data_IF_046244822509
#
_entry.id   IF_046244822509
#
_cell.length_a   1.000
_cell.length_b   1.000
_cell.length_c   1.000
_cell.angle_alpha   90.00
_cell.angle_beta   90.00
_cell.angle_gamma   90.00
#
_symmetry.space_group_name_H-M   'P 1'
#
loop_
_entity.id
_entity.type
_entity.pdbx_description
1 polymer ?
#
# COMPACT_ATOMS: atom_id res chain seq x y z
N UNK A 1 19.51 32.67 -2.27
CA UNK A 1 19.90 31.22 -1.94
C UNK A 1 19.01 30.04 -3.55
N UNK A 2 20.44 29.04 -4.01
CA UNK A 2 19.60 28.71 -5.32
C UNK A 2 19.16 27.46 -4.46
N UNK A 3 17.45 27.25 -5.05
CA UNK A 3 17.13 26.12 -5.30
C UNK A 3 17.52 24.74 -5.75
N UNK A 4 18.39 23.73 -4.87
CA UNK A 4 18.82 22.71 -5.55
C UNK A 4 17.92 21.73 -6.23
N UNK A 5 18.71 21.96 -7.81
CA UNK A 5 17.67 20.87 -8.95
C UNK A 5 17.96 20.09 -8.34
N UNK A 6 16.73 18.91 -8.30
CA UNK A 6 16.90 17.74 -7.66
C UNK A 6 17.21 16.94 -8.80
N UNK A 7 18.20 15.58 -8.97
CA UNK A 7 19.02 14.90 -9.47
C UNK A 7 17.70 14.03 -10.76
N UNK A 8 18.20 14.69 -12.20
CA UNK A 8 17.26 14.01 -12.91
C UNK A 8 17.60 12.72 -12.83
N UNK A 9 16.95 11.56 -12.82
CA UNK A 9 17.17 10.46 -13.16
C UNK A 9 16.70 10.26 -14.22
N UNK A 10 18.18 10.23 -15.40
CA UNK A 10 18.40 9.73 -16.61
C UNK A 10 17.66 8.14 -16.93
N UNK A 11 17.38 7.38 -16.11
CA UNK A 11 17.36 5.81 -16.07
C UNK A 11 16.03 5.22 -16.30
N UNK A 12 15.10 5.93 -15.61
CA UNK A 12 13.30 5.09 -15.88
C UNK A 12 12.89 6.10 -16.08
N UNK A 13 12.42 6.52 -17.10
CA UNK A 13 11.28 7.09 -18.19
C UNK A 13 9.86 6.95 -17.48
N UNK A 14 9.83 5.10 -17.52
CA UNK A 14 8.59 4.92 -17.10
C UNK A 14 8.31 4.73 -15.43
N UNK A 15 9.06 4.84 -14.41
CA UNK A 15 9.09 5.18 -13.14
C UNK A 15 8.54 6.67 -12.91
N UNK A 16 9.12 7.41 -13.61
CA UNK A 16 9.07 9.09 -13.40
C UNK A 16 7.35 9.35 -14.35
N UNK A 17 7.25 8.73 -15.37
CA UNK A 17 5.86 8.76 -15.91
C UNK A 17 4.92 8.05 -14.95
N UNK A 18 5.23 7.23 -13.93
CA UNK A 18 4.22 6.92 -12.46
C UNK A 18 4.26 7.56 -11.52
N UNK A 19 4.79 8.29 -11.46
CA UNK A 19 5.09 8.89 -10.51
C UNK A 19 4.57 10.59 -10.21
N UNK A 20 4.73 10.81 -11.47
CA UNK A 20 4.06 12.44 -11.80
C UNK A 20 3.07 12.47 -12.72
N UNK A 21 2.64 10.95 -12.89
CA UNK A 21 0.88 10.25 -13.00
C UNK A 21 0.26 10.50 -11.76
N UNK A 22 0.70 10.18 -10.64
CA UNK A 22 0.13 9.63 -9.16
C UNK A 22 0.03 11.20 -8.84
N UNK A 23 1.15 12.11 -8.49
CA UNK A 23 1.39 13.53 -7.90
C UNK A 23 0.24 14.56 -9.04
N UNK A 24 -0.11 14.04 -10.17
CA UNK A 24 -1.08 14.77 -10.88
C UNK A 24 -2.61 14.35 -10.43
N UNK A 25 -2.81 12.94 -10.12
CA UNK A 25 -4.24 12.82 -9.25
C UNK A 25 -4.53 13.12 -8.20
N UNK A 26 -3.62 13.44 -7.62
CA UNK A 26 -4.02 14.25 -6.13
C UNK A 26 -4.38 15.56 -6.58
N UNK A 27 -3.18 16.39 -7.38
CA UNK A 27 -3.15 18.05 -7.27
C UNK A 27 -4.69 18.35 -8.12
N UNK A 28 -5.39 17.33 -8.88
CA UNK A 28 -6.05 17.60 -10.23
C UNK A 28 -7.33 16.96 -10.43
N UNK A 29 -7.27 15.88 -9.66
CA UNK A 29 -7.99 14.47 -9.84
C UNK A 29 -7.80 13.90 -11.67
N UNK A 30 -8.22 12.18 -11.22
CA UNK A 30 -8.08 11.34 -12.69
C UNK A 30 -8.42 12.04 -14.08
N UNK A 31 -9.94 12.78 -13.85
CA UNK A 31 -10.50 13.12 -14.90
C UNK A 31 -9.47 14.37 -15.99
N UNK A 32 -8.52 14.39 -15.37
CA UNK A 32 -7.67 15.38 -15.54
C UNK A 32 -6.33 15.11 -16.51
N UNK A 33 -5.86 13.50 -15.99
CA UNK A 33 -4.80 12.74 -16.36
C UNK A 33 -4.56 12.36 -18.21
N UNK A 34 -3.33 12.76 -18.33
CA UNK A 34 -3.85 12.46 -19.81
C UNK A 34 -1.85 12.09 -20.32
N UNK A 35 -1.49 11.20 -21.20
CA UNK A 35 -0.25 10.24 -20.96
C UNK A 35 0.63 12.23 -21.67
N UNK A 36 -0.01 13.00 -22.77
CA UNK A 36 0.31 13.75 -22.74
C UNK A 36 0.80 14.95 -21.83
N UNK A 37 -0.21 15.59 -20.89
CA UNK A 37 0.26 15.99 -20.03
C UNK A 37 1.17 15.31 -18.79
N UNK A 38 1.14 14.19 -18.63
CA UNK A 38 2.43 13.65 -17.68
C UNK A 38 3.58 13.56 -18.76
N UNK A 39 3.47 13.81 -20.15
CA UNK A 39 5.03 13.47 -20.87
C UNK A 39 5.30 15.11 -20.84
N UNK A 40 4.88 15.98 -20.77
CA UNK A 40 5.34 17.57 -20.42
C UNK A 40 5.74 17.85 -18.85
N UNK A 41 5.12 17.36 -17.74
CA UNK A 41 5.60 17.26 -17.01
C UNK A 41 7.03 16.53 -16.51
N UNK A 42 7.34 15.21 -17.33
CA UNK A 42 8.78 15.13 -17.20
C UNK A 42 9.59 15.77 -17.99
N UNK A 43 9.45 16.48 -18.94
CA UNK A 43 9.91 17.15 -19.75
C UNK A 43 10.02 16.46 -21.01
N UNK A 44 9.38 15.21 -21.54
CA UNK A 44 10.06 14.62 -22.57
C UNK A 44 9.06 14.77 -23.64
N UNK A 45 9.00 14.22 -25.12
CA UNK A 45 8.37 14.37 -26.15
C UNK A 45 6.72 13.51 -25.99
N UNK A 46 5.47 14.02 -26.48
CA UNK A 46 4.16 13.93 -26.19
C UNK A 46 4.27 12.34 -26.69
N UNK A 47 5.28 11.50 -27.59
CA UNK A 47 5.25 10.23 -27.84
C UNK A 47 5.76 9.73 -27.06
N UNK A 48 6.84 9.86 -26.47
CA UNK A 48 7.72 9.44 -25.38
C UNK A 48 6.87 8.22 -24.48
N UNK A 49 5.77 8.65 -23.72
CA UNK A 49 4.97 7.79 -22.53
C UNK A 49 4.20 6.50 -23.21
N UNK A 50 4.41 6.97 -24.73
CA UNK A 50 3.46 5.77 -25.67
C UNK A 50 4.28 4.44 -25.92
N UNK A 51 5.91 4.72 -25.59
CA UNK A 51 6.67 3.16 -25.42
C UNK A 51 6.10 2.39 -24.44
N UNK A 52 5.66 2.84 -22.69
CA UNK A 52 5.32 2.48 -22.49
C UNK A 52 3.98 2.23 -22.11
N UNK A 53 3.27 3.15 -22.47
CA UNK A 53 1.54 2.89 -22.03
C UNK A 53 1.11 2.95 -22.81
N UNK A 54 0.27 2.11 -23.51
CA UNK A 54 -0.79 2.07 -24.99
C UNK A 54 -1.99 3.39 -24.57
N UNK A 55 -2.43 3.38 -23.52
CA UNK A 55 -3.47 4.26 -22.98
C UNK A 55 -3.91 4.48 -21.32
N UNK A 56 -4.87 5.79 -21.59
CA UNK A 56 -4.71 6.04 -19.99
C UNK A 56 -4.87 4.62 -18.51
N UNK A 57 -5.43 3.70 -18.70
CA UNK A 57 -5.90 2.88 -18.36
C UNK A 57 -4.42 1.52 -17.91
N UNK A 58 -3.58 1.55 -19.01
CA UNK A 58 -2.37 0.89 -19.12
C UNK A 58 -1.26 1.44 -17.74
N UNK A 59 -1.48 2.69 -17.64
CA UNK A 59 -1.02 3.99 -16.75
C UNK A 59 -1.03 3.52 -15.50
N UNK A 60 -2.33 3.66 -15.22
CA UNK A 60 -3.36 3.40 -14.18
C UNK A 60 -3.24 2.39 -13.65
N UNK A 61 -2.93 0.86 -14.48
CA UNK A 61 -2.56 -0.10 -13.35
C UNK A 61 -1.48 0.10 -13.25
N UNK A 62 -0.25 0.56 -14.00
CA UNK A 62 0.96 0.77 -13.62
C UNK A 62 1.48 1.42 -12.06
N UNK A 63 0.81 2.41 -12.30
CA UNK A 63 0.20 3.28 -10.60
C UNK A 63 0.38 1.91 -9.64
N UNK A 64 -0.75 1.76 -9.96
CA UNK A 64 -1.25 0.43 -8.64
C UNK A 64 -0.60 -0.76 -8.44
N UNK A 65 0.11 -1.29 -9.42
CA UNK A 65 1.08 -1.76 -9.50
C UNK A 65 2.38 -1.61 -8.39
N UNK A 66 3.10 -0.12 -8.89
CA UNK A 66 4.47 0.81 -8.22
C UNK A 66 3.99 0.77 -6.66
N UNK A 67 2.63 1.39 -6.01
CA UNK A 67 2.48 1.16 -4.96
C UNK A 67 2.50 0.05 -4.09
N UNK A 68 1.41 -1.08 -4.62
CA UNK A 68 1.92 -2.14 -3.85
C UNK A 68 3.03 -2.65 -4.10
N UNK A 69 3.35 -2.43 -4.80
CA UNK A 69 5.20 -3.08 -4.89
C UNK A 69 6.26 -2.40 -3.35
N UNK A 70 6.03 -0.65 -3.83
CA UNK A 70 6.95 -0.82 -2.62
C UNK A 70 5.96 -0.96 -1.15
N UNK A 71 4.99 -0.94 -1.16
CA UNK A 71 4.27 -1.19 -0.01
C UNK A 71 4.72 -2.99 0.68
N UNK A 72 4.78 -3.72 -0.21
CA UNK A 72 5.77 -5.31 -0.17
C UNK A 72 7.21 -4.88 0.12
N UNK A 73 7.65 -4.28 -0.52
CA UNK A 73 9.18 -4.08 0.08
C UNK A 73 9.31 -3.37 1.25
N UNK A 74 8.14 -2.06 1.96
CA UNK A 74 8.49 -1.72 3.43
C UNK A 74 7.99 -2.98 4.20
N UNK A 75 6.84 -3.71 3.81
CA UNK A 75 6.62 -4.50 4.59
C UNK A 75 7.66 -6.01 4.97
N UNK A 76 8.50 -6.48 3.66
CA UNK A 76 9.06 -7.15 3.47
C UNK A 76 10.95 -6.68 4.24
N UNK A 77 10.98 -5.47 4.26
CA UNK A 77 12.25 -4.90 5.24
C UNK A 77 11.36 -4.75 6.89
N UNK A 78 10.10 -4.73 7.02
CA UNK A 78 9.87 -4.91 8.45
C UNK A 78 9.65 -6.53 8.47
N UNK A 79 9.57 -7.48 8.12
CA UNK A 79 9.56 -8.21 8.18
C UNK A 79 10.72 -9.03 8.75
N UNK A 80 11.42 -8.80 7.99
CA UNK A 80 12.80 -9.37 8.04
C UNK A 80 13.66 -8.46 9.64
N UNK A 81 13.12 -7.20 9.47
CA UNK A 81 13.41 -6.83 10.39
C UNK A 81 13.44 -7.40 12.34
N UNK A 82 11.96 -7.96 12.17
CA UNK A 82 10.85 -8.65 13.29
C UNK A 82 11.01 -10.12 13.60
N UNK A 83 11.99 -10.31 12.23
CA UNK A 83 11.32 -11.86 11.97
C UNK A 83 11.13 -12.98 13.30
N UNK A 84 12.32 -13.05 14.45
CA UNK A 84 11.72 -13.67 15.88
C UNK A 84 10.81 -12.86 16.99
N UNK A 85 10.18 -11.74 16.36
CA UNK A 85 9.37 -11.33 17.54
C UNK A 85 7.96 -11.55 16.98
N UNK A 86 7.53 -11.85 18.27
CA UNK A 86 6.21 -12.31 18.56
C UNK A 86 5.31 -11.24 18.37
N UNK A 87 5.48 -10.08 18.06
CA UNK A 87 4.78 -8.99 17.63
C UNK A 87 5.22 -8.64 16.09
N UNK A 88 5.46 -9.48 15.58
CA UNK A 88 5.62 -8.85 13.97
C UNK A 88 4.50 -8.68 13.22
N UNK A 89 3.54 -9.20 13.38
CA UNK A 89 2.17 -9.23 12.81
C UNK A 89 1.28 -7.55 13.23
N UNK A 90 2.19 -7.00 14.32
CA UNK A 90 1.51 -6.23 14.72
C UNK A 90 2.41 -5.17 14.08
N UNK A 91 3.70 -5.68 13.95
CA UNK A 91 4.87 -4.80 13.71
C UNK A 91 4.66 -4.17 11.84
N UNK A 92 3.74 -5.44 11.23
CA UNK A 92 3.19 -5.32 10.14
C UNK A 92 2.33 -3.91 9.76
N UNK A 93 1.23 -4.51 10.54
CA UNK A 93 -0.01 -3.95 10.58
C UNK A 93 -0.01 -2.20 10.68
N UNK A 94 1.13 -1.82 11.51
CA UNK A 94 1.59 -0.68 12.19
C UNK A 94 2.28 -0.38 10.31
N UNK A 95 3.67 -0.74 10.11
CA UNK A 95 3.85 -0.63 8.55
C UNK A 95 2.94 -0.26 7.44
N UNK A 96 1.77 -1.26 7.55
CA UNK A 96 0.62 -0.57 6.44
C UNK A 96 -0.07 0.51 6.79
N UNK A 97 -0.25 0.87 7.66
CA UNK A 97 -1.50 2.42 8.37
C UNK A 97 0.30 3.36 8.00
N UNK A 98 1.11 3.61 8.88
CA UNK A 98 1.85 4.45 8.18
C UNK A 98 2.06 4.82 6.92
N UNK A 99 2.25 3.99 6.32
CA UNK A 99 2.57 3.82 4.55
C UNK A 99 1.51 4.89 4.03
N UNK A 100 0.37 4.77 4.18
CA UNK A 100 -0.78 5.23 3.71
C UNK A 100 -0.80 6.40 4.14
N UNK A 101 -0.71 6.79 5.64
CA UNK A 101 -0.43 7.62 6.60
C UNK A 101 0.40 9.13 6.00
N UNK A 102 1.64 8.33 5.54
CA UNK A 102 2.77 9.24 5.12
C UNK A 102 2.63 9.24 3.79
N UNK A 103 1.68 8.76 2.72
CA UNK A 103 1.82 8.79 1.51
C UNK A 103 0.31 8.77 1.36
N UNK A 104 -0.49 9.72 1.77
CA UNK A 104 -2.36 9.63 1.52
C UNK A 104 -2.60 9.83 0.14
N UNK A 105 -1.98 10.17 -0.64
CA UNK A 105 -2.29 9.86 -2.35
C UNK A 105 -2.57 8.80 -2.87
N UNK A 106 -1.66 7.86 -2.57
CA UNK A 106 -1.60 6.51 -2.40
C UNK A 106 -2.58 5.62 -2.11
N UNK A 107 -2.86 6.17 -1.00
CA UNK A 107 -4.20 5.41 -0.55
C UNK A 107 -5.54 5.85 -1.09
N UNK A 108 -5.71 7.21 -1.41
CA UNK A 108 -6.60 7.57 -1.99
C UNK A 108 -6.97 7.22 -3.72
N UNK A 109 -5.89 7.13 -3.98
CA UNK A 109 -5.87 6.29 -5.29
C UNK A 109 -6.26 5.31 -5.48
N UNK A 110 -5.26 4.46 -4.34
CA UNK A 110 -5.90 3.05 -4.95
C UNK A 110 -7.44 2.75 -4.23
N UNK A 111 -7.87 3.17 -3.08
CA UNK A 111 -9.69 2.87 -2.46
C UNK A 111 -10.06 3.62 -3.79
N UNK A 112 -9.83 4.53 -4.38
CA UNK A 112 -10.47 5.34 -5.67
C UNK A 112 -10.97 3.79 -6.70
N UNK A 113 -9.97 2.99 -7.01
CA UNK A 113 -10.26 2.26 -8.04
C UNK A 113 -11.12 0.65 -7.85
N UNK A 114 -12.24 1.16 -8.63
CA UNK A 114 -13.00 -0.54 -8.60
C UNK A 114 -12.45 -1.53 -9.37
N UNK A 115 -10.88 -1.69 -9.71
CA UNK A 115 -10.45 -2.63 -10.15
C UNK A 115 -9.44 -3.48 -9.24
N UNK A 116 -9.57 -3.05 -8.04
CA UNK A 116 -8.20 -3.55 -7.45
C UNK A 116 -9.04 -5.06 -6.74
N UNK A 117 -8.61 -6.50 -7.53
CA UNK A 117 -8.61 -7.49 -6.73
C UNK A 117 -8.03 -7.63 -5.89
N UNK A 118 -8.51 -8.05 -4.32
CA UNK A 118 -7.89 -8.10 -3.25
C UNK A 118 -8.20 -9.76 -3.39
N UNK A 119 -7.60 -10.61 -3.68
CA UNK A 119 -7.86 -12.31 -3.42
C UNK A 119 -8.00 -12.68 -1.72
N UNK A 120 -8.74 -12.47 -0.62
CA UNK A 120 -8.34 -12.21 0.82
C UNK A 120 -8.84 -13.81 1.05
N UNK A 121 -9.23 -14.44 0.00
CA UNK A 121 -10.24 -16.11 0.40
C UNK A 121 -9.33 -16.88 -0.85
N UNK A 122 -8.32 -16.40 -1.63
CA UNK A 122 -7.55 -17.31 -2.36
C UNK A 122 -6.97 -18.25 -1.27
N UNK A 123 -6.95 -19.22 -1.26
CA UNK A 123 -5.98 -20.63 -0.71
C UNK A 123 -5.35 -20.75 0.79
N UNK A 124 -6.22 -21.36 1.45
CA UNK A 124 -5.20 -22.60 2.34
C UNK A 124 -4.59 -23.53 1.68
N UNK A 125 -4.84 -23.57 0.26
CA UNK A 125 -4.54 -24.50 -0.56
C UNK A 125 -3.26 -24.39 -0.85
N UNK A 126 -1.96 -24.27 -0.05
CA UNK A 126 -0.60 -24.57 -0.57
C UNK A 126 -0.13 -22.86 -1.16
N UNK A 127 0.39 -22.82 -0.19
CA UNK A 127 2.02 -21.49 -0.56
C UNK A 127 2.50 -21.63 -1.76
N UNK A 128 1.80 -20.82 -2.82
CA UNK A 128 2.07 -20.56 -3.51
C UNK A 128 3.31 -19.57 -3.38
N UNK A 129 4.44 -19.99 -3.57
CA UNK A 129 5.83 -18.95 -3.46
C UNK A 129 5.70 -18.14 -4.50
N UNK A 130 6.30 -17.17 -4.01
CA UNK A 130 7.15 -16.04 -5.34
C UNK A 130 5.99 -14.70 -5.54
N UNK A 131 4.98 -14.78 -5.19
CA UNK A 131 3.95 -13.32 -4.99
C UNK A 131 4.43 -12.64 -3.84
N UNK A 132 5.38 -11.57 -3.99
CA UNK A 132 5.90 -11.04 -2.91
C UNK A 132 5.25 -9.52 -2.68
N UNK A 133 3.66 -9.90 -2.70
CA UNK A 133 2.41 -8.75 -2.58
C UNK A 133 2.37 -8.50 -1.21
N UNK A 134 2.05 -7.06 -0.51
CA UNK A 134 1.91 -6.92 0.06
C UNK A 134 0.71 -7.64 1.07
N UNK A 135 -0.07 -7.83 0.68
CA UNK A 135 -1.04 -8.57 0.78
C UNK A 135 -0.75 -10.62 1.50
N UNK A 136 0.08 -10.86 0.46
CA UNK A 136 0.93 -12.34 1.27
C UNK A 136 1.30 -11.99 1.94
N UNK A 137 2.36 -10.61 2.11
CA UNK A 137 3.10 -10.93 3.83
C UNK A 137 2.40 -10.52 5.10
N UNK A 138 1.09 -9.89 5.17
CA UNK A 138 0.21 -9.78 6.14
C UNK A 138 -0.69 -11.28 5.95
N UNK A 139 -1.14 -11.48 5.05
CA UNK A 139 -1.99 -13.25 5.31
C UNK A 139 -1.47 -14.07 6.16
N UNK A 140 0.01 -14.21 4.99
CA UNK A 140 0.87 -15.19 5.45
C UNK A 140 0.86 -15.28 7.26
N UNK A 141 1.62 -14.42 7.68
CA UNK A 141 2.07 -13.76 9.40
C UNK A 141 0.65 -13.78 10.37
N UNK A 142 -0.71 -13.21 9.31
CA UNK A 142 -2.07 -13.72 10.30
C UNK A 142 -2.16 -15.10 10.54
N UNK A 143 -2.29 -15.51 9.53
CA UNK A 143 -2.49 -17.08 9.42
C UNK A 143 -1.72 -17.91 10.61
N UNK A 144 -0.32 -17.48 10.18
CA UNK A 144 0.74 -18.50 11.59
C UNK A 144 0.47 -18.32 12.72
N UNK A 145 0.05 -16.76 13.14
CA UNK A 145 -0.16 -16.55 14.65
C UNK A 145 -1.57 -16.61 15.02
N UNK A 146 -2.37 -16.93 14.01
CA UNK A 146 -4.02 -17.03 14.31
C UNK A 146 -4.07 -18.93 14.89
N UNK A 147 -3.02 -19.48 13.62
CA UNK A 147 -3.14 -21.03 13.73
C UNK A 147 -2.32 -21.78 14.94
N UNK A 148 -1.13 -20.91 15.34
CA UNK A 148 -0.71 -20.93 16.80
C UNK A 148 -1.30 -20.72 18.01
N UNK A 149 -2.38 -19.91 18.17
CA UNK A 149 -3.62 -19.08 18.78
C UNK A 149 -4.89 -20.47 18.55
N UNK A 150 -4.56 -21.76 17.73
CA UNK A 150 -5.61 -22.74 17.57
C UNK A 150 -7.10 -22.35 17.59
N UNK A 151 -7.00 -21.42 16.74
CA UNK A 151 -8.28 -20.98 16.00
C UNK A 151 -8.66 -21.88 14.96
N UNK A 152 -10.03 -22.15 14.70
CA UNK A 152 -10.63 -22.74 13.55
C UNK A 152 -10.02 -22.20 12.13
N UNK A 153 -9.74 -23.14 11.11
CA UNK A 153 -9.70 -22.32 10.12
C UNK A 153 -11.19 -21.63 9.12
N UNK A 154 -12.01 -21.91 9.48
CA UNK A 154 -12.94 -21.45 9.37
C UNK A 154 -13.13 -19.96 9.97
N UNK A 155 -12.77 -20.09 11.04
CA UNK A 155 -13.18 -18.46 11.60
C UNK A 155 -11.79 -17.64 11.64
N UNK A 156 -10.15 -17.96 10.79
CA UNK A 156 -9.08 -17.45 10.24
C UNK A 156 -9.46 -16.71 8.96
N UNK A 157 -10.49 -17.02 8.22
CA UNK A 157 -10.67 -15.80 7.19
C UNK A 157 -11.68 -15.07 7.63
N UNK A 158 -12.38 -15.04 8.63
CA UNK A 158 -13.59 -14.03 8.64
C UNK A 158 -12.35 -12.73 9.71
N UNK A 159 -11.46 -13.46 10.56
CA UNK A 159 -10.25 -12.68 11.68
C UNK A 159 -9.54 -11.93 10.79
N UNK A 160 -9.22 -12.90 9.42
CA UNK A 160 -8.31 -12.06 8.22
C UNK A 160 -8.91 -10.85 7.70
N UNK A 161 -9.79 -10.83 7.44
CA UNK A 161 -10.72 -10.29 6.62
C UNK A 161 -11.19 -8.89 8.01
N UNK A 162 -11.50 -9.17 9.30
CA UNK A 162 -11.66 -7.79 10.33
C UNK A 162 -10.14 -7.32 10.71
N UNK A 163 -8.88 -7.89 10.43
CA UNK A 163 -7.53 -7.55 10.65
C UNK A 163 -7.46 -6.62 9.32
N UNK A 164 -7.53 -6.80 8.26
CA UNK A 164 -7.92 -5.95 6.98
C UNK A 164 -8.92 -4.87 7.34
N UNK A 165 -10.13 -4.93 7.51
CA UNK A 165 -11.02 -3.97 7.74
C UNK A 165 -10.36 -2.82 9.12
N UNK A 166 -9.97 -3.51 9.92
CA UNK A 166 -8.80 -3.00 11.24
C UNK A 166 -8.01 -1.37 10.57
N UNK A 167 -7.00 -1.87 9.63
CA UNK A 167 -5.88 -1.40 9.23
C UNK A 167 -6.54 0.02 8.48
N UNK A 168 -7.49 -0.22 7.14
CA UNK A 168 -8.20 0.04 6.44
C UNK A 168 -8.94 1.03 6.89
N UNK A 169 -9.59 1.11 8.14
CA UNK A 169 -10.14 1.87 9.15
C UNK A 169 -8.99 3.15 9.94
N UNK A 170 -7.82 2.39 10.48
CA UNK A 170 -7.31 3.16 10.69
C UNK A 170 -6.39 4.24 9.94
N UNK A 171 -6.09 3.40 9.01
CA UNK A 171 -5.69 4.78 7.88
C UNK A 171 -6.75 5.85 7.48
N UNK A 172 -7.99 5.62 6.81
CA UNK A 172 -9.16 6.32 6.56
C UNK A 172 -9.48 7.74 7.84
N UNK A 173 -9.53 6.75 9.01
CA UNK A 173 -9.35 7.68 10.23
C UNK A 173 -8.38 8.56 10.22
N UNK A 174 -7.33 7.97 10.20
CA UNK A 174 -5.92 8.80 10.13
C UNK A 174 -5.56 10.09 9.21
N UNK A 175 -5.98 10.15 8.11
CA UNK A 175 -5.89 10.94 6.95
C UNK A 175 -7.46 11.64 6.85
N UNK A 176 -8.37 11.51 7.98
CA UNK A 176 -9.45 12.61 7.81
C UNK A 176 -8.95 13.44 8.56
N UNK A 177 -9.45 14.61 8.01
CA UNK A 177 -8.77 16.58 8.50
C UNK A 177 -9.44 17.22 9.99
N UNK A 178 -9.96 16.18 10.29
CA UNK A 178 -11.20 16.83 11.68
C UNK A 178 -11.00 15.74 12.94
N UNK A 179 -10.04 14.80 13.00
CA UNK A 179 -9.93 13.44 14.13
C UNK A 179 -9.26 14.35 15.24
N UNK A 180 -9.58 14.88 16.03
CA UNK A 180 -9.06 15.31 17.20
C UNK A 180 -8.54 13.87 17.75
N UNK A 181 -7.43 13.66 18.42
CA UNK A 181 -6.77 12.17 19.06
C UNK A 181 -6.10 12.66 19.85
N UNK A 182 -6.24 12.47 21.77
CA UNK A 182 -5.73 12.86 22.57
C UNK A 182 -4.03 12.44 22.51
N UNK A 183 -4.06 11.56 22.01
CA UNK A 183 -2.56 10.73 22.26
C UNK A 183 -1.87 10.36 20.25
N UNK A 184 -0.52 10.16 20.40
CA UNK A 184 0.02 10.13 19.65
C UNK A 184 -0.63 8.73 18.47
N UNK A 185 -0.94 9.50 17.19
CA UNK A 185 -1.39 7.99 16.65
C UNK A 185 -0.30 6.94 16.56
N UNK A 186 1.01 7.38 16.19
CA UNK A 186 2.38 6.41 15.70
C UNK A 186 2.12 5.68 17.37
N UNK A 187 2.47 5.74 18.51
CA UNK A 187 2.35 4.61 19.71
C UNK A 187 1.22 4.15 20.13
N UNK A 188 -0.40 4.89 19.58
CA UNK A 188 -1.81 4.33 19.86
C UNK A 188 -1.73 2.96 18.67
N UNK A 189 -1.32 3.16 17.44
CA UNK A 189 -1.19 2.04 16.03
C UNK A 189 -1.29 0.59 16.78
N UNK A 190 0.01 0.54 17.20
CA UNK A 190 0.10 -0.97 18.05
C UNK A 190 -0.93 -1.94 19.29
N UNK A 191 -1.50 -0.89 20.00
CA UNK A 191 -1.87 -0.92 20.87
C UNK A 191 -3.53 -1.14 20.62
N UNK A 192 -4.11 -0.59 19.48
CA UNK A 192 -5.41 -0.64 18.88
C UNK A 192 -5.38 -2.32 18.21
N UNK A 193 -3.92 -1.97 17.10
CA UNK A 193 -4.01 -3.63 16.13
C UNK A 193 -4.08 -4.93 17.69
N UNK A 194 -3.39 -4.78 18.84
CA UNK A 194 -2.97 -5.70 19.80
C UNK A 194 -4.53 -6.22 20.32
N UNK A 195 -5.24 -5.19 20.74
CA UNK A 195 -6.66 -4.97 21.07
C UNK A 195 -7.64 -6.01 20.64
N UNK A 196 -7.26 -5.90 19.06
CA UNK A 196 -8.58 -6.57 18.24
C UNK A 196 -8.11 -7.57 17.55
N UNK A 197 -6.61 -8.28 17.33
CA UNK A 197 -6.30 -8.73 16.97
C UNK A 197 -5.55 -10.62 17.22
N UNK A 198 -5.16 -9.87 18.67
CA UNK A 198 -4.84 -11.21 19.60
C UNK A 198 -5.50 -11.12 20.45
N UNK A 199 -6.11 -12.32 20.47
CA UNK A 199 -7.08 -13.31 21.27
C UNK A 199 -6.62 -13.84 22.29
N UNK A 200 -6.84 -13.63 23.47
CA UNK A 200 -6.28 -14.34 24.79
C UNK A 200 -6.78 -15.33 25.20
#
# INVERSE_FOLDING_TARGET
MEKSKKSYHHGNLREELIEKGIEMINEVGEEKLSLRRIAKMCGVSNAAPYTYFKKKSDLLEAMSDYIWKILAMELAKTRKKYENSENLLVKLGKTYVMFFCENHEYYYFIISRSNTKIDLLSEFSEIENSNQSAFNILKSEATKVLQKADVPNQAIQDKIIAMWALVQGLVTIMIMNDITYSEIWEEKIEEIIKSVCIVK
#
